data_IF_710850333205
#
_entry.id   IF_710850333205
#
_cell.length_a   1.000
_cell.length_b   1.000
_cell.length_c   1.000
_cell.angle_alpha   90.00
_cell.angle_beta   90.00
_cell.angle_gamma   90.00
#
_symmetry.space_group_name_H-M   'P 1'
#
loop_
_entity.id
_entity.type
_entity.pdbx_description
1 polymer ?
#
# COMPACT_ATOMS: atom_id res chain seq x y z
N UNK A 1 -0.62 -15.61 -9.68
CA UNK A 1 -0.81 -15.91 -8.48
C UNK A 1 0.40 -16.61 -7.36
N UNK A 2 0.98 -15.37 -7.12
CA UNK A 2 2.06 -15.34 -6.10
C UNK A 2 2.02 -14.36 -5.09
N UNK A 3 1.26 -13.55 -5.11
CA UNK A 3 1.35 -12.33 -4.66
C UNK A 3 0.37 -12.30 -2.90
N UNK A 4 -0.51 -13.72 -3.31
CA UNK A 4 -0.95 -13.62 -1.78
C UNK A 4 -0.26 -14.82 -1.14
N UNK A 5 1.06 -15.55 -1.28
CA UNK A 5 1.33 -16.26 -0.65
C UNK A 5 2.18 -15.52 0.27
N UNK A 6 2.97 -14.33 0.23
CA UNK A 6 3.54 -13.68 1.46
C UNK A 6 3.61 -13.53 2.25
N UNK A 7 2.30 -12.46 2.52
CA UNK A 7 1.43 -11.64 3.58
C UNK A 7 0.86 -12.93 4.42
N UNK A 8 0.08 -13.82 4.21
CA UNK A 8 -0.47 -14.72 4.87
C UNK A 8 0.35 -15.28 5.76
N UNK A 9 1.66 -15.54 5.01
CA UNK A 9 2.98 -16.10 5.84
C UNK A 9 3.54 -15.59 6.86
N UNK A 10 3.46 -14.07 6.51
CA UNK A 10 3.99 -13.00 7.57
C UNK A 10 2.92 -13.11 8.74
N UNK A 11 1.85 -12.91 8.22
CA UNK A 11 0.57 -12.88 9.43
C UNK A 11 0.74 -14.35 10.42
N UNK A 12 0.58 -15.19 10.13
CA UNK A 12 0.94 -16.32 11.13
C UNK A 12 1.82 -16.65 11.80
N UNK A 13 3.27 -15.99 11.37
CA UNK A 13 4.46 -15.96 12.01
C UNK A 13 4.14 -14.48 13.45
N UNK A 14 3.43 -13.88 13.47
CA UNK A 14 3.84 -12.76 14.00
C UNK A 14 2.67 -12.47 15.49
N UNK A 15 3.50 -11.72 16.32
CA UNK A 15 3.08 -11.55 17.28
C UNK A 15 1.80 -10.65 17.31
N UNK A 16 0.82 -11.19 17.76
CA UNK A 16 -0.61 -10.16 18.09
C UNK A 16 -0.71 -9.76 19.27
N UNK A 17 -0.62 -8.46 19.83
CA UNK A 17 -1.03 -8.30 21.34
C UNK A 17 -3.10 -8.70 21.49
N UNK A 18 -2.77 -9.45 21.98
CA UNK A 18 -4.20 -10.05 22.49
C UNK A 18 -4.57 -9.57 24.16
N UNK A 19 -5.86 -8.81 23.50
CA UNK A 19 -6.60 -8.35 25.11
C UNK A 19 -6.86 -9.69 26.11
N UNK A 20 -6.10 -9.38 27.49
CA UNK A 20 -6.56 -9.89 28.20
C UNK A 20 -7.84 -9.90 29.17
N UNK A 21 -8.79 -10.58 29.79
CA UNK A 21 -9.97 -10.44 30.07
C UNK A 21 -9.68 -10.23 31.65
N UNK A 22 -9.68 -8.76 32.54
CA UNK A 22 -9.43 -8.62 33.86
C UNK A 22 -8.06 -7.89 34.45
N UNK A 23 -7.65 -7.46 32.87
CA UNK A 23 -6.25 -6.25 32.67
C UNK A 23 -6.93 -4.80 32.77
N UNK A 24 -7.67 -4.04 33.70
CA UNK A 24 -7.88 -2.86 33.15
C UNK A 24 -6.91 -1.77 32.87
N UNK A 25 -5.89 -1.85 32.32
CA UNK A 25 -4.99 -1.35 31.81
C UNK A 25 -5.01 -1.32 30.21
N UNK A 26 -5.60 -2.78 29.87
CA UNK A 26 -5.62 -2.76 28.25
C UNK A 26 -6.78 -2.42 27.66
N UNK A 27 -6.24 -1.47 26.78
CA UNK A 27 -7.76 -0.59 25.87
C UNK A 27 -7.42 -1.41 24.54
N UNK A 28 -9.12 -1.85 24.31
CA UNK A 28 -8.85 -2.66 23.14
C UNK A 28 -9.18 -2.34 21.80
N UNK A 29 -8.34 -2.13 20.49
CA UNK A 29 -7.99 -0.66 19.89
C UNK A 29 -7.03 -0.14 19.83
N UNK A 30 -6.52 -0.03 21.16
CA UNK A 30 -5.64 0.96 21.82
C UNK A 30 -4.46 0.42 21.20
N UNK A 31 -4.38 -1.05 22.76
CA UNK A 31 -2.88 -1.42 22.80
C UNK A 31 -2.78 -2.72 22.43
N UNK A 32 -4.51 -3.40 22.45
CA UNK A 32 -4.51 -5.07 21.92
C UNK A 32 -5.49 -4.95 21.33
N UNK A 33 -5.93 -6.79 20.56
CA UNK A 33 -7.11 -6.67 20.06
C UNK A 33 -7.43 -8.14 20.76
N UNK A 34 -9.05 -7.97 20.64
CA UNK A 34 -9.98 -8.91 21.40
C UNK A 34 -9.85 -10.21 20.68
N UNK A 35 -9.70 -11.35 21.35
CA UNK A 35 -9.07 -12.72 20.58
C UNK A 35 -10.37 -12.61 19.40
N UNK A 36 -11.40 -13.35 19.65
CA UNK A 36 -12.83 -13.37 18.96
C UNK A 36 -12.81 -12.47 17.46
N UNK A 37 -12.23 -10.72 17.94
CA UNK A 37 -12.10 -10.24 16.54
C UNK A 37 -10.51 -10.24 15.58
N UNK A 38 -9.82 -11.36 15.96
CA UNK A 38 -8.15 -11.15 15.17
C UNK A 38 -8.94 -11.93 13.85
N UNK A 39 -9.37 -12.92 14.06
CA UNK A 39 -9.80 -13.62 12.40
C UNK A 39 -10.57 -12.64 11.36
N UNK A 40 -11.35 -11.66 11.97
CA UNK A 40 -12.15 -10.73 11.32
C UNK A 40 -11.00 -9.66 10.82
N UNK A 41 -10.40 -9.16 11.74
CA UNK A 41 -9.27 -7.72 11.66
C UNK A 41 -8.36 -8.79 10.17
N UNK A 42 -8.12 -9.47 10.67
CA UNK A 42 -6.87 -10.59 9.58
C UNK A 42 -7.37 -10.64 8.13
N UNK A 43 -9.11 -10.86 8.29
CA UNK A 43 -9.39 -10.95 6.82
C UNK A 43 -9.52 -9.40 6.19
N UNK A 44 -10.25 -8.36 6.89
CA UNK A 44 -9.74 -7.32 6.53
C UNK A 44 -8.15 -6.94 5.61
N UNK A 45 -7.87 -6.88 6.61
CA UNK A 45 -5.68 -6.90 5.97
C UNK A 45 -5.97 -7.82 4.73
N UNK A 46 -5.70 -9.10 4.70
CA UNK A 46 -5.59 -9.61 4.16
C UNK A 46 -6.59 -8.81 2.35
N UNK A 47 -7.57 -8.31 2.39
CA UNK A 47 -8.58 -7.93 1.37
C UNK A 47 -8.28 -6.57 0.92
N UNK A 48 -7.54 -5.66 2.12
CA UNK A 48 -7.07 -4.08 1.82
C UNK A 48 -6.00 -4.44 1.29
N UNK A 49 -4.99 -5.31 1.32
CA UNK A 49 -3.82 -5.26 1.08
C UNK A 49 -3.53 -5.09 -0.63
N UNK A 50 -4.03 -6.43 -1.52
CA UNK A 50 -4.17 -6.32 -2.59
C UNK A 50 -4.46 -4.85 -2.91
N UNK A 51 -5.88 -4.18 -2.55
CA UNK A 51 -6.07 -2.62 -3.17
C UNK A 51 -5.39 -1.99 -3.27
N UNK A 52 -4.39 -1.66 -1.95
CA UNK A 52 -3.40 -1.23 -1.39
C UNK A 52 -1.93 -1.04 -2.20
N UNK A 53 -1.38 -2.31 -2.47
CA UNK A 53 -0.31 -2.55 -3.31
C UNK A 53 -1.10 -1.83 -4.89
N UNK A 54 -2.66 -2.18 -5.54
CA UNK A 54 -2.32 -2.00 -6.78
C UNK A 54 -2.80 -0.22 -6.89
N UNK A 55 -2.93 0.09 -5.53
CA UNK A 55 -2.53 1.69 -5.87
C UNK A 55 -1.52 2.79 -5.88
N UNK A 56 -0.21 1.86 -4.91
CA UNK A 56 0.79 2.25 -5.16
C UNK A 56 1.67 2.11 -6.17
N UNK A 57 1.13 0.53 -6.91
CA UNK A 57 2.07 0.40 -8.19
C UNK A 57 1.64 1.21 -9.35
N UNK A 58 -0.06 1.57 -9.14
CA UNK A 58 -0.71 2.81 -10.17
C UNK A 58 0.56 4.24 -10.35
N UNK A 59 0.57 4.66 -8.72
CA UNK A 59 1.08 5.76 -8.81
C UNK A 59 2.92 5.71 -9.40
N UNK A 60 3.37 4.74 -9.02
CA UNK A 60 4.94 4.25 -9.61
C UNK A 60 4.68 4.02 -11.44
N UNK A 61 4.23 3.22 -11.47
CA UNK A 61 4.33 2.99 -12.77
C UNK A 61 3.88 3.74 -14.25
N UNK A 62 2.41 4.51 -13.47
CA UNK A 62 1.32 5.12 -14.64
C UNK A 62 1.56 6.01 -14.04
N UNK A 63 2.52 6.98 -13.53
CA UNK A 63 2.34 8.20 -13.26
C UNK A 63 0.95 9.21 -13.12
N UNK A 64 0.12 7.77 -12.12
CA UNK A 64 -1.37 8.44 -11.94
C UNK A 64 -1.35 9.33 -10.75
N UNK A 65 -2.58 10.10 -11.35
CA UNK A 65 -2.78 11.02 -10.21
C UNK A 65 -3.62 10.61 -8.87
N UNK A 66 -3.95 9.38 -9.34
CA UNK A 66 -4.87 8.94 -8.04
C UNK A 66 -3.43 9.04 -6.54
N UNK A 67 -4.36 8.72 -5.12
CA UNK A 67 -4.00 9.17 -4.46
C UNK A 67 -3.29 7.83 -3.99
N UNK A 68 -2.07 7.49 -3.44
CA UNK A 68 -1.49 5.74 -3.18
C UNK A 68 -2.28 5.41 -2.23
N UNK A 69 -3.01 6.03 -0.85
CA UNK A 69 -3.50 5.70 0.17
C UNK A 69 -4.81 5.58 -0.21
N UNK A 70 -5.69 4.44 0.78
CA UNK A 70 -6.70 4.78 0.89
C UNK A 70 -7.03 5.00 2.95
N UNK A 71 -8.15 6.48 2.73
CA UNK A 71 -8.61 6.79 4.29
C UNK A 71 -9.66 5.82 4.77
N UNK A 72 -9.73 6.18 5.90
CA UNK A 72 -10.89 5.33 6.77
C UNK A 72 -11.89 5.28 6.10
N UNK A 73 -12.51 6.36 6.01
CA UNK A 73 -13.76 6.79 5.02
C UNK A 73 -13.96 5.48 3.85
N UNK A 74 -12.97 6.01 3.23
CA UNK A 74 -12.99 5.01 1.77
C UNK A 74 -13.23 3.47 2.11
N UNK A 75 -11.98 2.72 2.82
CA UNK A 75 -12.17 1.43 3.20
C UNK A 75 -13.50 1.60 4.07
N UNK A 76 -14.39 2.06 5.00
CA UNK A 76 -15.85 2.01 5.50
C UNK A 76 -16.87 2.07 4.33
N UNK A 77 -16.62 2.88 3.30
CA UNK A 77 -17.41 2.81 2.25
C UNK A 77 -17.40 1.46 1.59
N UNK A 78 -15.74 0.80 1.13
CA UNK A 78 -15.90 -0.36 0.73
C UNK A 78 -15.61 -1.59 1.16
N UNK A 79 -16.20 -1.88 2.71
CA UNK A 79 -15.96 -3.16 3.48
C UNK A 79 -17.33 -3.29 4.33
N UNK A 80 -18.36 -1.88 4.01
CA UNK A 80 -19.86 -1.72 5.10
C UNK A 80 -20.58 -2.37 4.19
N UNK A 81 -21.84 -3.83 4.62
CA UNK A 81 -22.74 -3.88 3.63
C UNK A 81 -23.81 -4.35 4.16
N UNK A 82 -25.25 -4.75 3.49
CA UNK A 82 -25.64 -5.05 4.16
C UNK A 82 -26.06 -6.82 5.58
N UNK A 83 -24.54 -6.84 5.06
CA UNK A 83 -24.14 -8.39 5.99
C UNK A 83 -23.50 -7.67 7.08
N UNK A 84 -22.54 -6.56 7.00
CA UNK A 84 -21.37 -6.33 7.73
C UNK A 84 -21.61 -4.78 7.98
N UNK A 85 -22.49 -4.46 9.31
CA UNK A 85 -22.23 -3.24 9.62
C UNK A 85 -20.96 -2.44 9.64
N UNK A 86 -21.38 -0.87 9.70
CA UNK A 86 -20.44 -0.12 9.78
C UNK A 86 -19.25 0.00 10.92
N UNK A 87 -20.30 -0.50 11.94
CA UNK A 87 -19.68 -0.38 13.35
C UNK A 87 -18.87 -1.92 13.59
N UNK A 88 -18.82 -3.09 12.75
CA UNK A 88 -18.15 -3.95 12.54
C UNK A 88 -16.73 -4.12 12.12
N UNK A 89 -16.78 -2.79 10.55
CA UNK A 89 -15.83 -2.45 9.66
C UNK A 89 -14.99 -1.57 10.51
N UNK A 90 -15.76 -0.64 11.29
CA UNK A 90 -14.75 0.57 12.36
C UNK A 90 -13.72 -0.01 13.25
N UNK A 91 -14.53 -1.21 13.88
CA UNK A 91 -13.59 -1.96 15.07
C UNK A 91 -11.98 -2.40 14.39
N UNK A 92 -12.89 -3.31 13.33
CA UNK A 92 -12.33 -4.07 12.35
C UNK A 92 -10.42 -3.05 12.15
N UNK A 93 -11.17 -2.41 11.59
CA UNK A 93 -10.29 -1.19 11.06
C UNK A 93 -9.31 -0.61 12.01
N UNK A 94 -9.61 0.04 13.01
CA UNK A 94 -9.13 0.33 14.28
C UNK A 94 -8.12 -0.76 14.79
N UNK A 95 -8.44 -2.21 15.14
CA UNK A 95 -7.55 -3.04 15.48
C UNK A 95 -6.46 -3.24 14.10
N UNK A 96 -6.84 -3.24 12.61
CA UNK A 96 -6.03 -3.61 11.70
C UNK A 96 -4.52 -2.41 11.72
N UNK A 97 -5.12 -1.37 11.79
CA UNK A 97 -4.21 0.14 11.89
C UNK A 97 -3.35 -0.42 13.13
N UNK A 98 -3.27 -0.68 14.28
CA UNK A 98 -2.77 -0.90 15.56
C UNK A 98 -1.66 -2.18 14.86
N UNK A 99 -2.31 -3.16 14.70
CA UNK A 99 -1.67 -4.90 14.06
C UNK A 99 -0.29 -4.00 13.25
N UNK A 100 -0.74 -3.38 11.91
CA UNK A 100 0.00 -2.58 11.17
C UNK A 100 1.41 -1.84 11.55
N UNK A 101 0.80 -1.26 12.46
CA UNK A 101 1.89 -0.24 13.37
C UNK A 101 2.94 -1.37 14.21
N UNK A 102 1.64 -2.10 15.05
CA UNK A 102 3.02 -3.46 15.60
C UNK A 102 3.84 -4.40 14.61
N UNK A 103 3.46 -4.92 13.15
CA UNK A 103 4.08 -5.32 12.64
C UNK A 103 4.39 -4.36 11.50
N UNK A 104 5.40 -4.24 11.37
CA UNK A 104 5.56 -3.40 9.65
C UNK A 104 6.17 -4.45 8.81
N UNK A 105 6.74 -5.64 9.07
CA UNK A 105 7.07 -6.51 8.10
C UNK A 105 5.82 -6.94 7.01
N UNK A 106 4.52 -6.20 7.75
CA UNK A 106 2.97 -6.74 6.64
C UNK A 106 3.51 -5.76 5.33
N UNK A 107 3.96 -4.43 5.47
CA UNK A 107 4.43 -3.68 4.46
C UNK A 107 3.58 -2.92 4.38
N UNK A 108 2.34 -2.81 4.90
CA UNK A 108 1.43 -1.18 5.39
C UNK A 108 1.76 -0.87 5.91
N UNK A 109 1.84 0.38 5.85
CA UNK A 109 2.07 1.64 6.65
C UNK A 109 0.51 2.40 7.20
N UNK A 110 0.74 3.00 7.91
CA UNK A 110 -0.39 4.55 7.87
C UNK A 110 0.54 5.74 7.93
N UNK A 111 0.00 6.48 7.24
CA UNK A 111 0.03 8.34 7.50
C UNK A 111 -0.80 9.25 7.89
N UNK A 112 -0.41 10.22 8.32
CA UNK A 112 -1.53 11.32 8.67
C UNK A 112 -1.29 12.29 7.41
N UNK A 113 -2.44 12.68 7.49
CA UNK A 113 -3.14 13.56 5.83
C UNK A 113 -3.61 14.77 6.44
N UNK A 114 -3.02 14.77 7.51
CA UNK A 114 -3.53 16.42 7.69
C UNK A 114 -2.89 17.51 6.93
N UNK A 115 -1.81 17.27 7.18
CA UNK A 115 -0.74 18.34 6.38
C UNK A 115 -0.35 17.96 5.07
N UNK A 116 0.35 19.17 4.54
CA UNK A 116 0.13 18.98 3.07
C UNK A 116 1.68 18.18 2.80
N UNK A 117 2.29 17.40 4.18
CA UNK A 117 3.16 16.62 3.56
C UNK A 117 2.91 15.09 4.35
N UNK A 118 2.81 14.08 3.67
CA UNK A 118 2.53 12.83 4.28
C UNK A 118 3.74 12.39 5.09
N UNK A 119 2.92 12.01 6.30
CA UNK A 119 4.10 12.08 7.09
C UNK A 119 3.71 10.72 7.76
N UNK A 120 4.39 9.80 7.94
CA UNK A 120 4.41 8.32 8.65
C UNK A 120 4.01 8.27 10.20
N UNK A 121 2.90 7.42 10.49
CA UNK A 121 2.47 7.61 11.75
C UNK A 121 3.15 6.04 12.84
N UNK A 122 3.35 6.66 13.70
CA UNK A 122 3.76 5.84 14.90
C UNK A 122 2.67 5.69 15.82
N UNK A 123 2.87 4.97 16.55
CA UNK A 123 1.79 4.47 17.21
C UNK A 123 1.47 5.12 18.68
N UNK A 124 2.07 6.54 19.17
CA UNK A 124 2.05 7.05 19.78
C UNK A 124 1.18 7.98 19.34
N UNK A 125 1.06 8.79 18.14
CA UNK A 125 0.20 9.28 17.02
C UNK A 125 -1.14 8.98 17.06
N UNK A 126 -0.98 7.72 16.51
CA UNK A 126 -2.17 6.87 16.16
C UNK A 126 -3.65 6.84 16.60
N UNK A 127 -3.44 7.18 18.20
CA UNK A 127 -4.68 7.81 18.66
C UNK A 127 -5.43 9.06 18.64
N UNK A 128 -4.68 9.92 18.48
CA UNK A 128 -5.04 11.23 17.77
C UNK A 128 -5.40 11.95 16.75
N UNK A 129 -4.36 10.88 15.45
CA UNK A 129 -4.90 10.84 14.45
C UNK A 129 -6.26 9.83 13.72
N UNK A 130 -6.41 9.24 14.56
CA UNK A 130 -7.99 8.57 14.30
C UNK A 130 -8.76 9.52 14.88
N UNK A 131 -8.79 10.36 15.81
CA UNK A 131 -9.87 11.21 16.56
C UNK A 131 -9.92 12.13 15.20
N UNK A 132 -9.21 12.57 14.49
CA UNK A 132 -9.31 13.87 13.62
C UNK A 132 -9.59 13.47 12.65
N UNK A 133 -9.62 11.36 12.04
CA UNK A 133 -10.19 10.95 10.86
C UNK A 133 -9.13 11.07 9.76
N UNK A 134 -7.83 11.39 9.97
CA UNK A 134 -6.35 12.23 9.21
C UNK A 134 -5.55 10.54 8.90
N UNK A 135 -6.25 9.30 8.89
CA UNK A 135 -5.54 8.13 8.90
C UNK A 135 -5.66 7.74 7.29
N UNK A 136 -4.23 7.58 6.79
CA UNK A 136 -4.21 7.07 5.89
C UNK A 136 -3.47 5.28 5.70
N UNK A 137 -3.71 4.93 5.02
CA UNK A 137 -3.42 3.04 4.97
C UNK A 137 -2.25 3.18 3.56
N UNK A 138 -1.23 2.89 3.46
CA UNK A 138 -0.51 2.79 2.39
C UNK A 138 0.58 1.83 2.04
N UNK A 139 0.90 1.50 0.80
CA UNK A 139 2.18 0.54 0.81
C UNK A 139 3.37 1.29 0.50
N UNK A 140 3.96 1.73 0.78
CA UNK A 140 5.46 2.57 0.62
C UNK A 140 6.31 1.95 -0.24
N UNK A 141 6.19 0.62 -0.32
CA UNK A 141 7.39 -0.07 -0.91
C UNK A 141 6.97 -1.40 -1.95
N UNK A 142 6.06 -1.11 -2.73
CA UNK A 142 5.27 -2.59 -3.46
C UNK A 142 6.55 -2.89 -4.27
N UNK A 143 6.14 -4.28 -4.56
CA UNK A 143 7.16 -5.06 -5.85
C UNK A 143 6.59 -4.38 -7.39
N UNK A 144 7.30 -4.35 -7.90
CA UNK A 144 6.80 -3.53 -8.93
C UNK A 144 6.59 -5.03 -9.90
N UNK A 145 5.67 -4.75 -10.88
CA UNK A 145 6.20 -6.02 -12.17
C UNK A 145 7.05 -5.22 -13.25
N UNK A 146 7.93 -6.02 -13.21
CA UNK A 146 8.73 -5.90 -14.39
C UNK A 146 8.66 -4.98 -15.80
N UNK A 147 7.32 -5.07 -15.95
CA UNK A 147 7.27 -4.14 -17.38
C UNK A 147 7.03 -2.55 -16.56
N UNK A 148 6.65 -2.16 -15.58
CA UNK A 148 6.66 -0.97 -15.23
C UNK A 148 8.43 -0.66 -14.79
N UNK A 149 9.20 -1.35 -14.56
CA UNK A 149 10.60 -1.19 -14.62
C UNK A 149 11.24 -1.05 -16.03
N UNK A 150 10.80 -1.59 -16.83
CA UNK A 150 10.81 -1.59 -18.40
C UNK A 150 10.85 -0.39 -19.49
N UNK A 151 9.39 0.26 -19.17
CA UNK A 151 9.05 1.17 -19.64
C UNK A 151 9.79 2.45 -19.43
N UNK A 152 10.61 2.70 -18.33
CA UNK A 152 11.49 3.54 -17.54
C UNK A 152 12.78 3.61 -18.60
N UNK A 153 13.71 1.94 -18.96
CA UNK A 153 14.73 2.01 -19.53
C UNK A 153 15.20 2.25 -20.66
N UNK A 154 13.63 1.69 -21.86
CA UNK A 154 14.10 0.77 -22.97
C UNK A 154 13.77 1.91 -23.80
N UNK A 155 12.78 3.34 -24.17
CA UNK A 155 12.94 4.23 -24.78
C UNK A 155 14.40 4.85 -24.81
N UNK A 156 15.16 4.86 -23.80
CA UNK A 156 16.60 5.64 -24.48
C UNK A 156 17.53 4.96 -24.50
N UNK A 157 17.39 3.33 -24.34
CA UNK A 157 18.40 2.52 -25.89
C UNK A 157 17.87 1.96 -26.87
N UNK A 158 16.79 2.12 -27.33
CA UNK A 158 15.98 1.90 -29.07
C UNK A 158 15.89 3.74 -29.45
N UNK A 159 15.91 4.68 -29.12
CA UNK A 159 16.07 5.98 -29.94
C UNK A 159 17.77 6.06 -29.77
N UNK A 160 18.51 5.76 -29.01
CA UNK A 160 19.82 6.14 -29.82
C UNK A 160 20.35 4.85 -30.26
N UNK A 161 20.09 3.85 -30.83
CA UNK A 161 20.12 2.99 -31.79
C UNK A 161 19.89 3.25 -33.15
N UNK A 162 18.59 4.41 -33.18
CA UNK A 162 17.94 4.05 -34.37
C UNK A 162 18.33 5.37 -35.39
N UNK A 163 18.71 6.28 -33.98
CA UNK A 163 19.74 7.55 -34.30
C UNK A 163 20.92 7.18 -35.08
N UNK A 164 21.57 6.58 -34.78
CA UNK A 164 23.39 6.11 -35.29
C UNK A 164 23.06 5.46 -36.23
N UNK A 165 21.79 4.22 -36.44
CA UNK A 165 21.76 3.44 -37.74
C UNK A 165 20.93 4.62 -39.08
N UNK A 166 20.22 5.52 -38.45
CA UNK A 166 19.63 6.77 -39.94
C UNK A 166 20.88 7.45 -40.19
N UNK A 167 21.60 7.84 -39.05
CA UNK A 167 22.61 8.66 -39.35
C UNK A 167 24.03 8.15 -40.63
N UNK A 168 23.83 7.15 -40.00
CA UNK A 168 25.07 6.26 -41.21
C UNK A 168 24.41 5.80 -42.41
N UNK A 169 23.38 5.96 -42.70
CA UNK A 169 22.56 5.83 -43.63
C UNK A 169 22.65 6.79 -44.31
N UNK A 170 21.96 8.47 -43.98
CA UNK A 170 21.93 9.34 -44.65
C UNK A 170 23.86 9.39 -44.94
N UNK A 171 24.41 9.38 -44.14
CA UNK A 171 26.09 9.88 -44.47
C UNK A 171 26.03 9.06 -45.86
N UNK A 172 25.97 7.63 -46.00
CA UNK A 172 26.19 6.72 -46.89
C UNK A 172 25.50 7.03 -48.32
N UNK A 173 24.25 8.15 -48.38
CA UNK A 173 23.34 8.25 -49.45
C UNK A 173 24.24 9.20 -50.40
N UNK A 174 24.49 10.34 -49.41
CA UNK A 174 25.00 11.60 -49.58
C UNK A 174 26.51 11.62 -50.41
N UNK A 175 27.38 10.84 -49.63
CA UNK A 175 28.58 10.32 -50.59
C UNK A 175 28.16 9.67 -51.98
N UNK A 176 27.37 8.85 -52.27
CA UNK A 176 27.04 8.61 -53.64
C UNK A 176 26.44 9.32 -54.40
N UNK A 177 25.64 10.90 -53.62
CA UNK A 177 25.04 11.70 -54.86
C UNK A 177 26.27 12.51 -54.95
N UNK A 178 27.52 13.00 -54.15
CA UNK A 178 28.36 13.60 -55.03
C UNK A 178 29.74 13.50 -55.50
N UNK A 179 29.97 11.93 -55.50
CA UNK A 179 30.83 11.51 -56.82
C UNK A 179 30.19 11.35 -58.82
#
# INVERSE_FOLDING_TARGET
>A
MYCFFNICNKIINSNIPLCFVGDDREAPGASCVMKENVDSVLQLLKRLQPILTRKAVSMICDNSSETPYLTDSEIMQMFTSNKVTSLEVKQDLQNAQLLVIKNPKWGISLIDISDEEDTLLLQDKLFSTRLSGKVGMVIMNPELPMQCLVKNKLFTIFSSLLIVSFGKFLTDLLWEETC
#
